data_IF_276468289210
#
_entry.id   IF_276468289210
#
_cell.length_a   1.000
_cell.length_b   1.000
_cell.length_c   1.000
_cell.angle_alpha   90.00
_cell.angle_beta   90.00
_cell.angle_gamma   90.00
#
_symmetry.space_group_name_H-M   'P 1'
#
loop_
_entity.id
_entity.type
_entity.pdbx_description
1 polymer ?
#
# COMPACT_ATOMS: atom_id res chain seq x y z
N UNK A 1 -56.77 -7.55 10.62
CA UNK A 1 -56.18 -5.89 10.02
C UNK A 1 -55.24 -5.46 11.06
N UNK A 2 -54.07 -4.91 10.85
CA UNK A 2 -53.69 -3.42 11.28
C UNK A 2 -52.32 -3.71 10.72
N UNK A 3 -51.52 -2.38 10.32
CA UNK A 3 -51.17 -1.83 9.14
C UNK A 3 -49.50 -1.52 10.05
N UNK A 4 -48.66 -2.18 9.21
CA UNK A 4 -46.94 -1.69 8.78
C UNK A 4 -47.14 0.02 8.97
N UNK A 5 -46.43 0.83 10.03
CA UNK A 5 -46.34 2.02 9.40
C UNK A 5 -44.76 2.21 9.14
N UNK A 6 -44.54 2.72 7.50
CA UNK A 6 -43.39 3.02 7.16
C UNK A 6 -43.45 4.56 7.15
N UNK A 7 -41.91 5.11 7.57
CA UNK A 7 -41.77 6.10 8.40
C UNK A 7 -41.02 6.63 6.90
N UNK A 8 -40.93 8.28 6.87
CA UNK A 8 -40.32 8.50 5.20
C UNK A 8 -38.85 8.44 5.23
N UNK A 9 -38.40 7.75 4.46
CA UNK A 9 -36.99 7.80 4.24
C UNK A 9 -36.27 8.91 3.39
N UNK A 10 -36.35 10.08 3.78
CA UNK A 10 -34.95 10.83 2.71
C UNK A 10 -33.81 10.78 2.60
N UNK A 11 -33.67 10.74 1.24
CA UNK A 11 -31.64 10.66 1.03
C UNK A 11 -32.19 11.60 0.26
N UNK A 12 -31.32 12.55 0.71
CA UNK A 12 -30.84 14.04 -0.19
C UNK A 12 -29.80 13.77 -0.83
N UNK A 13 -30.09 14.35 -1.99
CA UNK A 13 -28.75 14.49 -2.98
C UNK A 13 -27.54 14.65 -2.86
N UNK A 14 -26.25 14.69 -2.77
CA UNK A 14 -25.06 15.10 -2.18
C UNK A 14 -24.26 14.25 -3.31
N UNK A 15 -24.36 14.94 -4.70
CA UNK A 15 -23.57 15.04 -5.73
C UNK A 15 -22.17 15.24 -5.55
N UNK A 16 -21.50 14.50 -5.40
CA UNK A 16 -19.78 15.11 -5.73
C UNK A 16 -19.13 15.03 -6.47
N UNK A 17 -19.34 16.14 -7.22
CA UNK A 17 -18.52 16.48 -8.97
C UNK A 17 -17.03 16.25 -8.44
N UNK A 18 -16.33 15.80 -9.47
CA UNK A 18 -15.15 15.55 -10.05
C UNK A 18 -14.59 16.95 -9.24
N UNK A 19 -13.75 16.80 -8.78
CA UNK A 19 -12.47 17.78 -8.24
C UNK A 19 -11.61 17.35 -9.22
N UNK A 20 -11.23 18.73 -10.55
CA UNK A 20 -10.09 18.42 -11.38
C UNK A 20 -9.25 19.46 -10.91
N UNK A 21 -7.89 18.62 -10.19
CA UNK A 21 -6.82 19.82 -10.46
C UNK A 21 -6.19 20.04 -11.82
N UNK A 22 -6.04 21.09 -12.18
CA UNK A 22 -5.20 21.28 -13.47
C UNK A 22 -3.67 21.14 -13.17
N UNK A 23 -3.19 20.62 -14.72
CA UNK A 23 -1.92 20.84 -14.48
C UNK A 23 -1.33 22.72 -14.15
N UNK A 24 -0.42 22.08 -12.90
CA UNK A 24 0.19 23.15 -12.59
C UNK A 24 1.55 23.16 -13.64
N UNK A 25 1.77 23.69 -14.68
CA UNK A 25 2.86 23.62 -15.65
C UNK A 25 3.99 24.81 -14.79
N UNK A 26 4.67 24.10 -14.13
CA UNK A 26 6.27 24.85 -13.83
C UNK A 26 6.91 24.48 -15.00
N UNK A 27 7.05 25.69 -15.84
CA UNK A 27 8.16 26.02 -17.37
C UNK A 27 9.66 26.44 -16.53
N UNK A 28 10.68 26.22 -17.70
CA UNK A 28 11.80 26.41 -17.15
C UNK A 28 12.72 27.03 -16.94
N UNK A 29 13.39 26.83 -15.65
CA UNK A 29 14.38 27.53 -14.76
C UNK A 29 15.99 26.48 -15.95
N UNK A 30 16.61 27.47 -16.65
CA UNK A 30 17.92 27.08 -16.80
C UNK A 30 19.16 26.47 -16.37
N UNK A 31 20.60 25.99 -16.43
CA UNK A 31 21.37 25.25 -16.18
C UNK A 31 22.28 26.35 -15.61
N UNK A 32 22.14 26.35 -14.11
CA UNK A 32 23.05 26.90 -13.20
C UNK A 32 24.25 25.71 -13.00
N UNK A 33 24.93 26.24 -14.02
CA UNK A 33 26.67 25.39 -13.59
C UNK A 33 27.56 26.38 -12.49
N UNK A 34 26.45 25.90 -11.17
CA UNK A 34 26.87 26.90 -9.97
C UNK A 34 27.89 25.69 -8.60
N UNK A 35 29.17 25.19 -9.59
CA UNK A 35 29.91 24.23 -8.19
C UNK A 35 29.78 23.20 -8.22
N UNK A 36 29.95 22.06 -9.03
CA UNK A 36 29.63 20.77 -8.24
C UNK A 36 30.30 20.62 -7.71
N UNK A 37 29.77 20.54 -6.03
CA UNK A 37 29.98 19.93 -4.77
C UNK A 37 29.64 18.01 -4.81
N UNK A 38 31.16 17.21 -5.10
CA UNK A 38 30.65 16.23 -4.79
C UNK A 38 29.97 15.70 -3.90
N UNK A 39 28.85 14.64 -4.90
CA UNK A 39 27.77 14.28 -4.06
C UNK A 39 28.17 13.26 -3.07
N UNK A 40 27.94 13.44 -1.50
CA UNK A 40 28.12 12.81 -0.49
C UNK A 40 27.78 11.19 -0.75
N UNK A 41 28.78 10.09 -0.15
CA UNK A 41 28.50 8.85 -0.70
C UNK A 41 27.19 8.50 -0.96
N UNK A 42 26.70 7.78 -1.82
CA UNK A 42 25.33 7.11 -0.86
C UNK A 42 24.64 6.62 0.44
N UNK A 43 24.04 7.43 1.41
CA UNK A 43 23.62 6.49 2.27
C UNK A 43 23.35 5.23 2.25
N UNK A 44 23.92 4.42 3.31
CA UNK A 44 23.20 3.14 3.09
C UNK A 44 22.26 3.00 2.59
N UNK A 45 21.60 1.82 1.87
CA UNK A 45 19.88 2.00 1.41
C UNK A 45 19.60 2.16 2.85
N UNK A 46 18.61 2.87 3.75
CA UNK A 46 17.89 2.32 5.02
C UNK A 46 16.78 1.40 3.90
N UNK A 47 17.49 0.14 4.52
CA UNK A 47 16.97 -1.11 3.50
C UNK A 47 15.49 -1.88 4.59
N UNK A 48 14.54 -1.43 4.11
CA UNK A 48 13.00 -2.19 4.36
C UNK A 48 13.58 -3.65 4.24
N UNK A 49 12.52 -4.64 5.19
CA UNK A 49 12.87 -6.11 5.63
C UNK A 49 12.62 -6.67 3.99
N UNK A 50 14.07 -7.80 3.45
CA UNK A 50 14.05 -8.38 2.43
C UNK A 50 13.05 -8.61 2.12
N UNK A 51 12.60 -7.97 0.79
CA UNK A 51 11.61 -9.24 0.43
C UNK A 51 11.31 -10.91 0.30
N UNK A 52 12.82 -11.34 0.22
CA UNK A 52 13.05 -12.63 0.57
C UNK A 52 12.71 -13.11 2.08
N UNK A 53 11.80 -12.19 2.91
CA UNK A 53 10.94 -12.76 4.59
C UNK A 53 9.57 -12.77 3.65
N UNK A 54 8.87 -11.95 2.93
CA UNK A 54 7.50 -12.01 2.43
C UNK A 54 6.73 -13.19 2.37
N UNK A 55 8.10 -14.15 1.82
CA UNK A 55 6.77 -15.62 1.63
C UNK A 55 6.29 -16.41 2.51
N UNK A 56 7.05 -16.00 3.89
CA UNK A 56 7.00 -16.51 5.07
C UNK A 56 5.67 -15.78 5.81
N UNK A 57 5.10 -14.87 5.17
CA UNK A 57 3.98 -14.08 5.94
C UNK A 57 2.97 -14.67 5.34
N UNK A 58 1.80 -15.16 6.11
CA UNK A 58 0.46 -15.99 6.02
C UNK A 58 -0.10 -14.59 5.26
N UNK A 59 -1.20 -14.50 4.46
CA UNK A 59 -1.86 -14.23 3.27
C UNK A 59 -2.87 -13.48 4.21
N UNK A 60 -3.49 -14.29 4.72
CA UNK A 60 -4.82 -15.13 5.17
C UNK A 60 -4.72 -14.23 6.72
N UNK A 61 -3.61 -14.56 7.30
CA UNK A 61 -3.98 -14.00 9.40
C UNK A 61 -2.24 -12.32 9.16
N UNK A 62 -1.69 -12.41 8.33
CA UNK A 62 -0.46 -11.89 8.62
C UNK A 62 0.72 -12.06 9.70
N UNK A 63 0.38 -13.76 9.92
CA UNK A 63 1.62 -14.32 10.69
C UNK A 63 2.94 -15.00 10.07
N UNK A 64 4.06 -14.01 10.54
CA UNK A 64 5.79 -14.35 9.97
C UNK A 64 5.41 -16.08 10.36
N UNK A 65 5.65 -17.08 9.38
CA UNK A 65 6.55 -18.39 9.99
C UNK A 65 7.87 -18.66 10.73
N UNK A 66 7.72 -19.40 11.62
CA UNK A 66 9.28 -19.18 12.41
C UNK A 66 10.38 -20.27 11.51
N UNK A 67 9.80 -21.12 10.72
CA UNK A 67 10.31 -22.24 10.09
C UNK A 67 10.53 -21.84 8.79
N UNK A 68 11.43 -21.34 8.10
CA UNK A 68 12.17 -21.10 6.71
C UNK A 68 11.56 -21.99 5.17
N UNK A 69 11.16 -23.49 5.67
CA UNK A 69 10.30 -24.90 4.91
C UNK A 69 8.48 -24.98 5.29
N UNK A 70 8.17 -24.00 6.19
CA UNK A 70 6.76 -23.98 6.54
C UNK A 70 5.74 -24.23 5.02
N UNK A 71 5.10 -24.91 4.75
CA UNK A 71 3.90 -25.03 3.91
C UNK A 71 2.82 -24.85 4.49
N UNK A 72 2.40 -24.14 5.34
CA UNK A 72 1.03 -23.95 6.24
C UNK A 72 1.50 -23.35 7.65
N UNK A 73 0.53 -22.15 7.86
CA UNK A 73 0.57 -21.01 8.97
C UNK A 73 0.04 -22.03 10.03
N UNK A 74 1.07 -21.77 11.39
CA UNK A 74 0.63 -22.64 12.45
C UNK A 74 0.03 -21.75 13.83
N UNK A 75 -0.77 -20.86 12.87
CA UNK A 75 -1.91 -19.83 13.65
C UNK A 75 -3.44 -20.21 13.04
N UNK A 76 -3.47 -20.00 11.81
CA UNK A 76 -4.87 -20.39 11.14
C UNK A 76 -4.82 -21.47 10.03
N UNK A 77 -3.74 -22.50 10.30
CA UNK A 77 -3.70 -23.24 9.26
C UNK A 77 -3.69 -23.18 7.78
N UNK A 78 -3.92 -21.70 7.17
CA UNK A 78 -3.53 -21.43 5.24
C UNK A 78 -2.22 -21.81 5.06
N UNK A 79 -2.09 -22.39 3.54
CA UNK A 79 -1.07 -22.23 2.63
C UNK A 79 -0.22 -20.73 2.71
N UNK A 80 1.15 -21.45 3.20
CA UNK A 80 2.29 -20.01 2.50
C UNK A 80 2.67 -20.21 1.48
N UNK A 81 3.17 -18.78 1.08
CA UNK A 81 3.21 -18.11 -0.58
C UNK A 81 4.75 -19.61 -0.46
N UNK A 82 4.89 -20.10 -1.65
CA UNK A 82 5.88 -20.62 -2.31
C UNK A 82 7.44 -20.28 -2.34
N UNK A 83 7.80 -19.98 -1.81
CA UNK A 83 9.53 -19.97 -1.42
C UNK A 83 10.63 -19.28 -3.27
N UNK A 84 10.03 -19.80 -4.29
CA UNK A 84 10.22 -19.85 -5.74
C UNK A 84 11.53 -20.74 -6.19
N UNK A 85 11.97 -20.74 -7.26
CA UNK A 85 13.15 -21.47 -7.45
C UNK A 85 14.39 -20.46 -7.00
#
# INVERSE_FOLDING_TARGET
>A
MTTHAHGPRTHGPEAHGPRTHGPDAHGPEGPGDRGRVPAPPPAPAEGGEPACLLHLVCPDCGRLATERGARTCSRCGGPLPDPGP
#
